data_IF_023442562480
#
_entry.id   IF_023442562480
#
_cell.length_a   1.000
_cell.length_b   1.000
_cell.length_c   1.000
_cell.angle_alpha   90.00
_cell.angle_beta   90.00
_cell.angle_gamma   90.00
#
_symmetry.space_group_name_H-M   'P 1'
#
loop_
_entity.id
_entity.type
_entity.pdbx_description
1 polymer ?
#
# COMPACT_ATOMS: atom_id res chain seq x y z
N UNK A 1 -37.62 -18.47 -43.91
CA UNK A 1 -37.95 -17.65 -42.96
C UNK A 1 -38.53 -18.64 -41.59
N UNK A 2 -36.99 -18.62 -40.86
CA UNK A 2 -36.95 -19.24 -39.62
C UNK A 2 -37.18 -18.22 -38.21
N UNK A 3 -38.23 -18.64 -37.82
CA UNK A 3 -38.47 -17.94 -36.33
C UNK A 3 -37.80 -17.90 -35.37
N UNK A 4 -37.23 -17.16 -35.02
CA UNK A 4 -36.47 -16.78 -33.79
C UNK A 4 -37.25 -17.09 -32.16
N UNK A 5 -37.18 -18.08 -31.74
CA UNK A 5 -38.13 -17.95 -30.33
C UNK A 5 -37.21 -17.37 -29.42
N UNK A 6 -37.33 -16.18 -29.18
CA UNK A 6 -36.69 -15.23 -27.79
C UNK A 6 -37.98 -15.49 -26.72
N UNK A 7 -36.73 -16.65 -25.90
CA UNK A 7 -37.31 -17.13 -24.23
C UNK A 7 -36.54 -16.68 -23.57
N UNK A 8 -36.22 -15.17 -23.20
CA UNK A 8 -35.77 -14.30 -22.40
C UNK A 8 -36.61 -14.16 -21.13
N UNK A 9 -36.15 -14.90 -20.10
CA UNK A 9 -37.34 -15.24 -18.86
C UNK A 9 -36.81 -13.22 -18.60
N UNK A 10 -38.49 -12.28 -18.42
CA UNK A 10 -38.67 -11.13 -18.24
C UNK A 10 -38.80 -11.43 -16.61
N UNK A 11 -37.67 -10.39 -15.73
CA UNK A 11 -38.01 -10.46 -14.26
C UNK A 11 -39.23 -9.02 -13.90
N UNK A 12 -40.00 -9.04 -13.35
CA UNK A 12 -41.08 -8.18 -13.21
C UNK A 12 -39.88 -7.04 -11.96
N UNK A 13 -40.35 -5.60 -12.04
CA UNK A 13 -39.62 -5.04 -11.44
C UNK A 13 -40.63 -4.83 -10.12
N UNK A 14 -40.36 -4.58 -9.04
CA UNK A 14 -41.01 -4.31 -7.68
C UNK A 14 -41.80 -3.62 -7.83
N UNK A 15 -43.10 -3.36 -7.40
CA UNK A 15 -44.11 -2.30 -7.36
C UNK A 15 -43.67 -0.91 -6.44
N UNK A 16 -43.52 0.10 -6.78
CA UNK A 16 -43.02 1.68 -6.11
C UNK A 16 -44.26 2.19 -4.69
N UNK A 17 -44.56 0.71 -3.67
CA UNK A 17 -45.66 1.06 -2.72
C UNK A 17 -45.66 -0.48 -1.90
N UNK A 18 -45.73 -1.26 -1.69
CA UNK A 18 -44.97 -2.17 -1.07
C UNK A 18 -43.94 -2.01 -0.62
N UNK A 19 -43.90 -1.98 1.18
CA UNK A 19 -42.95 -2.17 2.13
C UNK A 19 -42.14 -3.37 2.27
N UNK A 20 -40.99 -3.74 1.10
CA UNK A 20 -40.83 -5.06 1.23
C UNK A 20 -39.75 -5.59 2.82
N UNK A 21 -39.87 -7.15 2.91
CA UNK A 21 -39.57 -7.40 4.56
C UNK A 21 -38.26 -6.91 4.96
N UNK A 22 -38.17 -6.34 5.84
CA UNK A 22 -37.11 -5.93 6.59
C UNK A 22 -36.22 -7.00 6.81
N UNK A 23 -35.02 -7.21 6.06
CA UNK A 23 -34.37 -8.74 6.45
C UNK A 23 -33.60 -8.05 7.86
N UNK A 24 -33.90 -8.58 8.47
CA UNK A 24 -33.13 -8.94 9.77
C UNK A 24 -31.70 -9.54 9.75
N UNK A 25 -31.05 -8.62 9.62
CA UNK A 25 -29.38 -9.37 9.06
C UNK A 25 -28.95 -10.19 10.42
N UNK A 26 -29.78 -10.81 11.11
CA UNK A 26 -29.38 -11.72 11.92
C UNK A 26 -28.64 -13.25 11.85
N UNK A 27 -27.41 -13.67 11.36
CA UNK A 27 -27.35 -14.60 11.11
C UNK A 27 -25.48 -14.32 11.29
N UNK A 28 -24.94 -14.34 12.83
CA UNK A 28 -24.19 -14.30 13.70
C UNK A 28 -24.28 -13.74 14.94
N UNK A 29 -23.86 -14.45 16.05
CA UNK A 29 -24.04 -14.23 17.52
C UNK A 29 -22.70 -12.75 17.87
N UNK A 30 -23.34 -11.97 17.22
CA UNK A 30 -22.34 -10.63 17.82
C UNK A 30 -23.74 -9.58 19.08
N UNK A 31 -23.62 -9.95 20.44
CA UNK A 31 -24.54 -9.39 21.40
C UNK A 31 -24.66 -7.83 20.73
N UNK A 32 -25.27 -7.14 20.77
CA UNK A 32 -25.67 -5.91 20.04
C UNK A 32 -26.17 -4.96 21.32
N UNK A 33 -24.67 -4.05 22.10
CA UNK A 33 -25.19 -3.66 23.17
C UNK A 33 -25.94 -2.16 22.92
N UNK A 34 -26.67 -2.25 23.84
CA UNK A 34 -27.65 -0.68 23.62
C UNK A 34 -27.01 0.35 24.51
N UNK A 35 -26.68 1.62 23.39
CA UNK A 35 -26.79 2.88 23.81
C UNK A 35 -27.30 2.89 25.06
N UNK A 36 -26.26 3.38 26.87
CA UNK A 36 -26.80 4.29 27.62
C UNK A 36 -28.06 5.33 27.14
N UNK A 37 -29.13 5.43 27.48
CA UNK A 37 -29.87 6.84 27.76
C UNK A 37 -29.07 7.81 28.47
N UNK A 38 -28.58 8.79 28.23
CA UNK A 38 -28.25 10.15 28.91
C UNK A 38 -29.10 10.76 29.64
N UNK A 39 -28.94 10.06 31.59
CA UNK A 39 -29.47 10.30 32.78
C UNK A 39 -29.81 9.36 33.13
N UNK A 40 -29.46 7.93 32.79
CA UNK A 40 -29.36 6.56 33.85
C UNK A 40 -28.19 6.25 33.81
N UNK A 41 -27.46 6.12 35.58
CA UNK A 41 -26.35 5.19 35.45
C UNK A 41 -26.48 3.76 35.61
N UNK A 42 -25.78 3.48 33.96
CA UNK A 42 -26.36 2.37 34.21
C UNK A 42 -25.09 1.46 34.69
N UNK A 43 -25.77 -0.12 35.27
CA UNK A 43 -24.81 -1.29 35.62
C UNK A 43 -23.63 -1.19 35.30
N UNK A 44 -22.68 -1.29 35.99
CA UNK A 44 -21.11 -1.75 35.80
C UNK A 44 -21.31 -3.08 35.20
N UNK A 45 -20.99 -3.74 34.67
CA UNK A 45 -20.85 -4.90 34.15
C UNK A 45 -19.35 -5.31 34.62
N UNK A 46 -19.14 -6.40 35.64
CA UNK A 46 -18.10 -7.00 35.95
C UNK A 46 -18.02 -8.01 35.15
N UNK A 47 -16.66 -7.74 34.14
CA UNK A 47 -16.49 -8.75 33.04
C UNK A 47 -15.53 -9.67 33.60
N UNK A 48 -15.37 -10.48 34.44
CA UNK A 48 -14.57 -11.66 35.31
C UNK A 48 -14.14 -12.48 34.07
N UNK A 49 -13.17 -12.19 33.79
CA UNK A 49 -11.96 -13.27 33.03
C UNK A 49 -10.72 -12.28 33.36
N UNK A 50 -10.07 -12.70 34.45
CA UNK A 50 -8.61 -12.85 34.68
C UNK A 50 -8.12 -11.87 35.57
N UNK A 51 -7.88 -11.01 36.72
CA UNK A 51 -7.03 -10.65 37.65
C UNK A 51 -6.51 -9.71 37.14
N UNK A 52 -6.95 -8.29 36.48
CA UNK A 52 -6.26 -7.19 36.54
C UNK A 52 -7.23 -5.99 37.24
N UNK A 53 -6.82 -5.69 38.20
CA UNK A 53 -6.93 -4.59 39.15
C UNK A 53 -7.34 -3.23 38.78
N UNK A 54 -8.91 -3.26 38.72
CA UNK A 54 -9.88 -2.41 38.31
C UNK A 54 -9.32 -1.00 39.22
N UNK A 55 -9.08 -0.05 38.75
CA UNK A 55 -9.02 1.35 39.85
C UNK A 55 -9.79 2.43 39.64
N UNK A 56 -10.58 1.93 40.45
CA UNK A 56 -12.13 3.11 40.45
C UNK A 56 -11.60 4.38 40.57
N UNK A 57 -11.94 5.00 38.87
CA UNK A 57 -12.60 6.49 38.71
C UNK A 57 -12.55 7.49 39.99
N UNK A 58 -12.16 8.17 40.48
CA UNK A 58 -12.61 9.22 41.78
C UNK A 58 -13.95 9.64 41.02
N UNK A 59 -14.60 10.11 42.19
CA UNK A 59 -16.39 10.55 42.22
C UNK A 59 -16.04 11.76 42.03
N UNK A 60 -16.72 13.03 40.66
CA UNK A 60 -16.55 14.29 40.39
C UNK A 60 -17.19 15.32 41.60
N UNK A 61 -16.86 14.95 42.69
CA UNK A 61 -17.42 15.84 43.45
C UNK A 61 -16.86 16.11 45.04
N UNK A 62 -15.27 15.15 45.49
CA UNK A 62 -14.86 15.25 46.37
C UNK A 62 -13.53 16.27 46.19
N UNK A 63 -13.44 17.41 46.68
CA UNK A 63 -12.01 17.95 46.00
C UNK A 63 -11.12 17.91 46.96
N UNK A 64 -10.17 16.70 46.52
CA UNK A 64 -8.97 16.32 47.21
C UNK A 64 -7.89 18.01 46.92
N UNK A 65 -6.90 18.01 47.43
CA UNK A 65 -5.77 19.01 48.26
C UNK A 65 -5.71 19.53 46.31
N UNK A 66 -5.72 20.14 45.49
CA UNK A 66 -5.16 20.30 44.53
C UNK A 66 -3.37 20.80 44.80
N UNK A 67 -2.63 19.62 44.53
CA UNK A 67 -1.02 19.95 45.01
C UNK A 67 -0.96 20.68 43.38
N UNK A 68 -0.53 21.68 43.45
CA UNK A 68 -0.18 22.57 42.16
C UNK A 68 1.09 22.37 41.57
N UNK A 69 1.36 20.75 41.75
CA UNK A 69 1.89 20.23 40.43
C UNK A 69 1.80 20.20 39.49
N UNK A 70 2.49 20.92 38.56
CA UNK A 70 2.51 20.93 37.08
C UNK A 70 3.16 19.79 36.84
N UNK A 71 2.17 18.59 36.61
CA UNK A 71 2.48 17.45 36.03
C UNK A 71 2.57 17.39 34.45
N UNK A 72 4.15 17.81 34.18
CA UNK A 72 4.28 18.02 32.98
C UNK A 72 4.38 16.41 32.37
N UNK A 73 3.38 16.07 31.74
CA UNK A 73 3.62 14.91 31.48
C UNK A 73 4.95 14.39 30.42
N UNK A 74 5.89 13.53 30.64
CA UNK A 74 7.00 13.07 30.27
C UNK A 74 6.58 13.43 28.37
N UNK A 75 7.47 14.26 27.64
CA UNK A 75 6.93 14.12 26.06
C UNK A 75 6.52 12.58 25.72
N UNK A 76 5.59 12.42 25.07
CA UNK A 76 5.53 11.09 24.89
C UNK A 76 6.42 11.11 23.20
N UNK A 77 7.54 9.91 23.60
CA UNK A 77 8.56 10.37 22.44
C UNK A 77 7.96 9.01 21.54
N UNK A 78 6.97 9.16 20.61
CA UNK A 78 6.66 8.78 19.64
C UNK A 78 8.13 8.01 18.82
N UNK A 79 8.38 7.04 18.74
CA UNK A 79 9.44 6.56 17.69
C UNK A 79 9.96 6.89 16.65
N UNK A 80 10.53 7.55 16.25
CA UNK A 80 10.87 7.77 14.66
C UNK A 80 10.74 7.11 13.73
N UNK A 81 10.06 7.55 12.48
CA UNK A 81 9.82 7.38 10.93
C UNK A 81 10.77 7.06 10.57
N UNK A 82 11.22 6.03 9.97
CA UNK A 82 12.86 5.95 8.34
C UNK A 82 11.58 6.23 7.66
N UNK A 83 11.61 7.64 6.88
CA UNK A 83 11.03 7.56 5.40
C UNK A 83 11.77 8.17 4.39
N UNK A 84 12.00 7.83 3.06
CA UNK A 84 12.63 8.00 1.56
C UNK A 84 11.50 8.41 0.51
N UNK A 85 11.73 9.03 -0.41
CA UNK A 85 11.06 9.80 -1.25
C UNK A 85 11.18 9.60 -2.57
N UNK A 86 10.48 8.70 -3.52
CA UNK A 86 10.35 8.71 -4.93
C UNK A 86 10.06 9.51 -6.17
N UNK A 87 10.33 10.14 -6.63
CA UNK A 87 9.51 10.65 -8.21
C UNK A 87 9.29 9.89 -9.36
N UNK A 88 7.96 9.22 -8.91
CA UNK A 88 7.40 8.90 -10.05
C UNK A 88 6.21 9.23 -10.55
N UNK A 89 6.99 11.20 -10.69
CA UNK A 89 5.42 12.22 -11.20
C UNK A 89 6.13 12.24 -12.47
N UNK A 90 5.86 11.67 -13.80
CA UNK A 90 6.50 11.83 -14.81
C UNK A 90 5.86 13.17 -15.77
N UNK A 91 6.27 13.70 -16.47
CA UNK A 91 6.11 15.52 -16.75
C UNK A 91 5.95 16.55 -15.81
N UNK A 92 6.49 16.46 -14.99
CA UNK A 92 7.23 17.40 -13.80
C UNK A 92 8.55 17.72 -13.69
N UNK A 93 8.45 19.24 -13.40
CA UNK A 93 10.04 20.10 -13.35
C UNK A 93 10.61 18.74 -11.53
N UNK A 94 11.79 18.60 -11.79
CA UNK A 94 12.26 18.07 -10.47
C UNK A 94 11.92 18.82 -9.33
N UNK A 95 11.42 18.28 -8.22
CA UNK A 95 10.62 18.56 -7.28
C UNK A 95 11.23 18.69 -5.42
N UNK A 96 10.94 19.40 -5.15
CA UNK A 96 11.39 19.77 -3.32
C UNK A 96 9.81 18.86 -2.38
N UNK A 97 10.61 18.22 -1.24
CA UNK A 97 9.29 17.45 -0.24
C UNK A 97 9.88 18.55 0.92
N UNK A 98 8.28 18.88 1.56
CA UNK A 98 8.71 19.06 3.11
C UNK A 98 8.06 18.20 3.91
N UNK A 99 8.09 17.86 5.07
CA UNK A 99 7.24 17.43 6.17
C UNK A 99 7.18 18.40 6.78
N UNK A 100 5.78 18.37 7.54
CA UNK A 100 5.82 19.65 8.72
C UNK A 100 6.19 21.20 8.42
N UNK A 101 6.05 21.66 7.45
CA UNK A 101 7.15 22.54 6.77
C UNK A 101 8.70 22.61 6.98
N UNK A 102 9.57 21.45 7.53
CA UNK A 102 10.97 21.21 7.27
C UNK A 102 10.84 20.88 5.84
N UNK A 103 12.12 21.53 5.19
CA UNK A 103 12.29 20.66 4.01
C UNK A 103 13.16 19.61 4.49
N UNK A 104 12.71 18.44 3.53
CA UNK A 104 13.85 17.31 3.65
C UNK A 104 14.13 16.66 2.89
N UNK A 105 13.66 17.05 1.33
CA UNK A 105 14.22 16.86 0.04
C UNK A 105 14.42 18.19 -0.46
N UNK A 106 15.73 18.53 -1.31
CA UNK A 106 15.71 19.99 -1.41
C UNK A 106 15.58 19.61 -3.25
N UNK A 107 15.87 18.79 -3.55
CA UNK A 107 15.89 18.44 -5.22
C UNK A 107 15.36 16.61 -5.43
N UNK A 108 14.77 16.42 -6.11
CA UNK A 108 14.17 14.85 -6.48
C UNK A 108 13.94 14.89 -7.97
N UNK A 109 14.91 14.54 -8.58
CA UNK A 109 14.38 14.53 -10.50
C UNK A 109 13.34 13.54 -10.31
N UNK A 110 12.94 13.05 -11.74
CA UNK A 110 11.92 11.99 -12.49
C UNK A 110 13.14 10.64 -11.69
N UNK A 111 12.09 9.95 -11.09
CA UNK A 111 12.90 7.98 -11.59
C UNK A 111 14.21 8.24 -10.71
N UNK A 112 14.01 9.28 -10.14
CA UNK A 112 14.99 8.91 -8.49
C UNK A 112 14.26 9.00 -7.12
N UNK A 113 15.06 8.36 -5.89
CA UNK A 113 15.00 7.85 -4.79
C UNK A 113 15.85 8.46 -3.45
N UNK A 114 14.93 9.34 -3.00
CA UNK A 114 15.83 9.99 -1.54
C UNK A 114 16.95 9.15 -0.65
N UNK A 115 17.54 9.64 0.24
CA UNK A 115 18.16 8.91 0.97
C UNK A 115 17.00 9.28 1.91
N UNK A 116 17.27 7.92 2.99
CA UNK A 116 15.64 7.78 4.51
C UNK A 116 16.53 9.27 5.32
N UNK A 117 15.25 9.77 5.66
CA UNK A 117 15.27 11.00 6.34
C UNK A 117 14.17 10.69 7.74
N UNK A 118 14.34 10.84 9.01
CA UNK A 118 14.21 10.76 10.36
C UNK A 118 12.86 11.74 10.32
N UNK A 119 11.67 11.31 10.71
CA UNK A 119 10.38 11.98 10.53
C UNK A 119 9.69 11.40 12.03
N UNK A 120 8.59 12.18 12.93
CA UNK A 120 8.23 11.85 13.60
C UNK A 120 6.94 10.74 13.68
N UNK A 121 6.81 9.99 14.11
CA UNK A 121 5.48 8.96 14.27
C UNK A 121 4.57 10.11 14.14
N UNK A 122 3.16 9.19 13.50
CA UNK A 122 1.63 9.95 13.69
C UNK A 122 1.51 10.84 12.61
N UNK A 123 0.81 11.18 12.47
CA UNK A 123 0.28 12.13 11.11
C UNK A 123 1.28 13.21 10.94
N UNK A 124 1.50 13.39 9.51
CA UNK A 124 2.18 13.97 9.02
C UNK A 124 2.23 15.09 7.82
N UNK A 125 2.08 16.11 7.56
CA UNK A 125 1.74 16.78 6.75
C UNK A 125 2.82 17.29 5.56
N UNK A 126 2.77 16.37 4.27
CA UNK A 126 3.89 16.38 3.24
C UNK A 126 3.05 17.27 2.25
N UNK A 127 4.44 18.17 2.10
CA UNK A 127 3.93 18.94 0.72
C UNK A 127 5.51 18.92 -0.09
N UNK A 128 4.88 19.38 -1.70
CA UNK A 128 5.18 18.56 -2.88
C UNK A 128 5.28 20.04 -3.67
N UNK A 129 6.08 20.68 -4.04
CA UNK A 129 6.57 21.40 -4.54
C UNK A 129 7.56 21.65 -5.74
N UNK A 130 7.49 22.87 -6.59
CA UNK A 130 8.32 23.21 -7.61
C UNK A 130 9.37 23.42 -7.35
N UNK A 131 10.61 23.45 -7.91
CA UNK A 131 12.05 24.47 -7.57
C UNK A 131 11.39 25.96 -8.12
N UNK A 132 10.08 26.39 -8.40
CA UNK A 132 9.98 27.31 -8.24
C UNK A 132 8.91 28.25 -6.89
N UNK A 133 8.98 27.28 -6.09
CA UNK A 133 7.89 27.62 -5.30
C UNK A 133 6.27 27.17 -5.17
N UNK A 134 5.91 26.71 -6.41
CA UNK A 134 4.66 26.39 -6.76
C UNK A 134 4.35 24.58 -5.82
N UNK A 135 2.78 24.68 -5.09
CA UNK A 135 3.19 23.43 -4.40
C UNK A 135 1.55 22.88 -5.11
N UNK A 136 2.38 21.62 -5.86
CA UNK A 136 2.02 20.82 -6.38
C UNK A 136 0.57 19.86 -5.52
N UNK A 137 1.09 19.23 -4.66
CA UNK A 137 0.21 18.84 -3.67
C UNK A 137 0.67 19.05 -2.23
N UNK A 138 -0.21 18.98 -1.19
CA UNK A 138 -0.42 19.03 0.18
C UNK A 138 -0.80 17.66 0.72
N UNK A 139 -0.85 16.64 1.14
CA UNK A 139 -1.57 15.90 1.91
C UNK A 139 -0.62 15.23 3.45
N UNK A 140 -1.97 15.11 4.14
CA UNK A 140 -1.60 14.46 5.48
C UNK A 140 -1.58 13.18 5.90
N UNK A 141 -0.77 12.27 6.17
CA UNK A 141 -0.90 10.95 6.19
C UNK A 141 -0.33 10.49 7.30
N UNK A 142 -0.58 9.21 7.79
CA UNK A 142 -0.25 8.79 9.00
C UNK A 142 1.55 8.17 8.73
N UNK A 143 2.65 8.30 9.63
CA UNK A 143 3.63 7.63 9.54
C UNK A 143 3.78 6.13 10.38
N UNK A 144 3.60 5.71 10.44
CA UNK A 144 3.65 3.94 11.85
C UNK A 144 5.11 4.96 12.48
N UNK A 145 5.10 4.63 14.07
CA UNK A 145 6.29 4.67 14.33
C UNK A 145 7.32 3.62 14.46
N UNK A 146 8.33 4.10 14.33
CA UNK A 146 9.72 2.90 14.00
C UNK A 146 9.41 2.45 12.39
N UNK A 147 8.71 3.08 11.78
CA UNK A 147 8.08 2.03 10.39
C UNK A 147 9.81 2.83 9.30
N UNK A 148 9.44 1.92 8.53
CA UNK A 148 10.88 2.01 7.28
C UNK A 148 9.58 2.13 6.21
N UNK A 149 9.79 2.88 5.21
CA UNK A 149 8.57 3.40 3.90
C UNK A 149 9.21 3.90 3.11
N UNK A 150 9.10 3.85 1.80
CA UNK A 150 9.35 4.85 0.75
C UNK A 150 7.63 5.62 0.40
N UNK A 151 7.91 6.39 0.32
CA UNK A 151 6.70 8.05 0.05
C UNK A 151 6.80 8.19 -1.81
N UNK A 152 6.13 7.17 -2.22
CA UNK A 152 5.88 7.83 -3.87
C UNK A 152 4.87 8.82 -4.41
N UNK A 153 5.48 9.80 -5.11
CA UNK A 153 5.09 11.05 -5.57
C UNK A 153 4.68 10.48 -6.79
N UNK A 154 3.22 10.14 -7.22
CA UNK A 154 2.93 9.49 -7.92
C UNK A 154 2.13 10.55 -8.92
N UNK A 155 1.73 10.19 -10.34
CA UNK A 155 0.56 10.71 -11.20
C UNK A 155 -0.82 10.15 -11.00
N UNK A 156 -1.53 10.89 -11.27
CA UNK A 156 -3.08 10.46 -10.91
C UNK A 156 -3.60 11.04 -12.07
N UNK A 157 -4.93 10.73 -12.27
CA UNK A 157 -6.10 11.67 -13.27
C UNK A 157 -6.36 12.95 -13.27
N UNK A 158 -6.47 13.20 -11.31
CA UNK A 158 -6.58 14.51 -10.47
C UNK A 158 -5.41 14.99 -10.28
N UNK A 159 -4.08 14.44 -10.79
CA UNK A 159 -2.85 15.47 -10.75
C UNK A 159 -2.21 14.35 -9.99
N UNK A 160 -1.41 15.03 -8.69
CA UNK A 160 -0.11 14.54 -8.48
C UNK A 160 -0.70 13.83 -6.64
N UNK A 161 -0.19 12.53 -6.32
CA UNK A 161 -1.08 12.24 -4.93
C UNK A 161 0.24 11.48 -4.52
N UNK A 162 0.11 10.69 -3.17
CA UNK A 162 1.09 10.18 -2.47
C UNK A 162 0.91 8.69 -2.19
N UNK A 163 1.44 7.64 -2.44
CA UNK A 163 1.71 6.31 -2.11
C UNK A 163 2.75 6.10 -1.33
N UNK A 164 2.60 6.03 -0.10
CA UNK A 164 3.03 5.13 0.95
C UNK A 164 3.33 3.68 1.02
N UNK A 165 4.80 2.89 0.63
CA UNK A 165 5.30 1.63 0.46
C UNK A 165 5.87 1.32 1.39
N UNK A 166 5.40 0.12 1.99
CA UNK A 166 6.12 -0.35 3.41
C UNK A 166 7.76 -0.87 2.92
N UNK A 167 8.90 -0.30 3.22
CA UNK A 167 9.99 -0.95 2.99
C UNK A 167 10.07 -2.26 4.34
N UNK A 168 9.72 -2.32 5.06
CA UNK A 168 10.04 -3.46 5.81
C UNK A 168 10.48 -4.78 5.62
N UNK A 169 11.06 -5.04 4.91
CA UNK A 169 11.30 -6.75 4.23
C UNK A 169 11.68 -7.87 5.95
N UNK A 170 11.41 -8.96 5.30
CA UNK A 170 11.89 -10.24 6.22
C UNK A 170 12.63 -10.07 6.64
N UNK A 171 12.86 -10.04 8.36
CA UNK A 171 14.04 -10.08 9.11
C UNK A 171 14.81 -11.52 9.66
N UNK A 172 15.34 -12.48 8.17
CA UNK A 172 15.43 -13.41 8.56
C UNK A 172 16.65 -14.08 7.70
N UNK A 173 17.88 -13.89 8.92
CA UNK A 173 19.37 -14.03 8.40
C UNK A 173 19.15 -15.44 7.74
N UNK A 174 19.96 -15.36 6.53
CA UNK A 174 20.00 -16.44 5.95
C UNK A 174 20.74 -16.39 4.26
N UNK A 175 21.44 -15.34 4.22
CA UNK A 175 22.02 -14.80 2.93
C UNK A 175 21.15 -15.02 1.62
N UNK A 176 19.86 -15.00 1.93
CA UNK A 176 18.53 -14.94 0.84
C UNK A 176 18.38 -13.33 0.13
N UNK A 177 18.18 -13.15 -0.49
CA UNK A 177 17.85 -12.19 -1.25
C UNK A 177 16.44 -11.74 -1.29
N UNK A 178 15.74 -10.74 -1.29
CA UNK A 178 14.21 -10.47 -1.95
C UNK A 178 14.04 -9.85 -2.80
N UNK A 179 12.78 -10.12 -3.19
CA UNK A 179 12.44 -9.17 -4.81
C UNK A 179 11.05 -9.10 -4.69
N UNK A 180 10.36 -8.16 -5.22
CA UNK A 180 9.22 -7.38 -5.22
C UNK A 180 9.09 -6.24 -6.73
N UNK A 181 7.99 -6.08 -6.76
CA UNK A 181 7.26 -5.10 -7.73
C UNK A 181 6.35 -4.25 -7.53
N UNK A 182 6.46 -2.94 -7.59
CA UNK A 182 5.98 -2.04 -8.03
C UNK A 182 5.49 -1.39 -9.04
N UNK A 183 4.10 -1.29 -9.14
CA UNK A 183 3.19 -0.33 -10.38
C UNK A 183 3.14 0.46 -10.09
N UNK A 184 3.73 1.72 -10.17
CA UNK A 184 3.61 3.32 -10.32
C UNK A 184 3.17 3.68 -11.94
N UNK A 185 3.47 3.54 -12.88
CA UNK A 185 2.68 3.78 -14.02
C UNK A 185 1.38 4.12 -14.25
N UNK A 186 1.03 5.14 -14.18
CA UNK A 186 -0.32 5.82 -14.82
C UNK A 186 -0.86 5.26 -15.68
N UNK A 187 -1.47 4.57 -16.21
CA UNK A 187 -2.50 3.95 -17.63
C UNK A 187 -1.39 2.93 -17.88
N UNK A 188 -0.85 2.25 -17.13
CA UNK A 188 -0.28 0.78 -17.09
C UNK A 188 -1.51 -0.18 -17.38
N UNK A 189 -1.53 -1.09 -17.57
CA UNK A 189 -2.52 -2.49 -18.38
C UNK A 189 -2.20 -3.18 -16.92
N UNK A 190 -2.73 -3.80 -16.40
CA UNK A 190 -2.20 -4.87 -15.45
C UNK A 190 -1.03 -5.69 -16.11
N UNK A 191 0.46 -5.94 -15.04
CA UNK A 191 1.54 -6.57 -15.67
C UNK A 191 1.89 -7.88 -15.02
N UNK A 192 2.00 -9.04 -15.96
CA UNK A 192 2.81 -9.99 -15.62
C UNK A 192 4.18 -10.15 -15.64
N UNK A 193 5.05 -10.11 -14.65
CA UNK A 193 6.18 -10.30 -14.06
C UNK A 193 6.51 -11.83 -14.34
N UNK A 194 7.14 -12.16 -15.51
CA UNK A 194 8.15 -13.15 -15.93
C UNK A 194 9.13 -13.20 -16.10
N UNK A 195 10.10 -14.66 -15.53
CA UNK A 195 11.35 -14.93 -16.13
C UNK A 195 10.99 -14.90 -17.77
N UNK A 196 12.61 -14.89 -18.46
CA UNK A 196 12.74 -15.38 -19.70
C UNK A 196 12.65 -16.61 -20.33
N UNK A 197 12.17 -17.72 -18.73
CA UNK A 197 12.02 -19.26 -19.31
C UNK A 197 10.13 -18.84 -19.24
N UNK A 198 9.36 -18.02 -19.17
CA UNK A 198 8.42 -17.83 -19.24
C UNK A 198 7.76 -18.10 -17.79
N UNK A 199 8.29 -18.88 -17.08
CA UNK A 199 7.93 -18.56 -15.42
C UNK A 199 7.26 -17.33 -14.57
N UNK A 200 5.96 -17.24 -14.40
CA UNK A 200 5.46 -15.88 -13.70
C UNK A 200 5.38 -16.22 -12.10
N UNK A 201 6.11 -15.13 -12.12
CA UNK A 201 6.50 -14.63 -10.46
C UNK A 201 5.79 -13.86 -10.16
N UNK A 202 4.89 -12.79 -10.45
CA UNK A 202 3.60 -12.05 -10.58
C UNK A 202 2.81 -12.12 -11.14
N UNK A 203 1.49 -12.36 -11.10
CA UNK A 203 0.28 -11.66 -11.97
C UNK A 203 -0.50 -10.97 -11.70
N UNK A 204 -0.71 -9.91 -12.78
CA UNK A 204 -1.66 -8.82 -13.02
C UNK A 204 -1.64 -7.71 -11.57
N UNK A 205 -0.47 -7.47 -11.49
CA UNK A 205 0.28 -5.79 -11.17
C UNK A 205 -0.50 -4.56 -11.48
N UNK A 206 -1.22 -4.26 -11.20
CA UNK A 206 -2.00 -2.95 -11.28
C UNK A 206 -1.50 -1.86 -10.72
N UNK A 207 -1.79 -0.96 -11.42
CA UNK A 207 -1.29 0.63 -10.91
C UNK A 207 -1.68 1.07 -9.49
N UNK A 208 -0.56 1.51 -8.79
CA UNK A 208 -0.24 1.42 -7.11
C UNK A 208 -0.34 -0.17 -6.69
N UNK A 209 -0.40 -1.07 -7.23
CA UNK A 209 -0.01 -2.29 -6.55
C UNK A 209 1.40 -2.21 -6.30
N UNK A 210 1.90 -2.74 -5.18
CA UNK A 210 3.14 -3.53 -4.31
C UNK A 210 2.73 -4.74 -4.02
N UNK A 211 4.11 -5.63 -5.08
CA UNK A 211 3.52 -6.94 -4.90
C UNK A 211 4.39 -7.12 -3.22
N UNK A 212 3.94 -8.39 -2.56
CA UNK A 212 4.90 -9.05 -1.56
C UNK A 212 6.44 -9.27 -1.75
N UNK A 213 7.28 -9.09 -0.91
CA UNK A 213 8.58 -9.97 -1.07
C UNK A 213 8.63 -11.64 -1.31
N UNK A 214 9.29 -11.84 -2.39
CA UNK A 214 9.62 -13.19 -2.76
C UNK A 214 11.37 -13.37 -2.59
N UNK A 215 11.52 -14.86 -2.17
CA UNK A 215 12.92 -14.90 -1.65
C UNK A 215 13.49 -15.46 -3.42
N UNK A 216 14.83 -14.77 -3.65
CA UNK A 216 15.25 -15.02 -4.77
C UNK A 216 16.91 -15.49 -4.09
N UNK A 217 17.60 -16.32 -5.26
CA UNK A 217 18.65 -16.73 -4.76
C UNK A 217 19.54 -15.86 -5.57
N UNK A 218 20.82 -15.35 -5.55
CA UNK A 218 21.83 -14.72 -5.70
C UNK A 218 22.16 -15.69 -7.27
N UNK A 219 22.13 -14.40 -8.29
CA UNK A 219 22.28 -14.89 -9.55
C UNK A 219 21.87 -13.55 -10.79
N UNK A 220 21.98 -13.79 -11.89
CA UNK A 220 21.89 -13.09 -12.99
C UNK A 220 20.17 -13.61 -13.14
N UNK A 221 19.26 -12.55 -13.55
CA UNK A 221 17.88 -12.92 -14.24
C UNK A 221 17.41 -11.66 -14.98
N UNK A 222 16.53 -12.50 -16.20
CA UNK A 222 16.15 -11.75 -17.29
C UNK A 222 14.66 -11.53 -16.64
N UNK A 223 14.06 -10.29 -16.40
CA UNK A 223 12.24 -9.92 -15.97
C UNK A 223 11.80 -9.63 -16.94
N UNK A 224 10.90 -10.17 -17.43
CA UNK A 224 10.00 -9.23 -18.92
C UNK A 224 8.60 -9.26 -17.79
N UNK A 225 8.49 -7.89 -18.53
CA UNK A 225 7.07 -7.13 -18.05
C UNK A 225 5.99 -7.23 -19.41
N UNK A 226 5.20 -7.97 -19.39
CA UNK A 226 4.03 -8.39 -20.09
C UNK A 226 3.08 -7.48 -19.64
N UNK A 227 1.59 -7.26 -20.43
CA UNK A 227 0.84 -6.92 -20.18
C UNK A 227 -0.25 -8.25 -20.26
N UNK A 228 -1.25 -8.32 -18.91
CA UNK A 228 -1.85 -9.85 -18.29
C UNK A 228 -2.78 -9.98 -19.37
N UNK A 229 -2.60 -11.20 -20.00
CA UNK A 229 -3.58 -11.70 -20.63
C UNK A 229 -4.74 -12.55 -19.63
N UNK A 230 -5.92 -11.67 -20.23
CA UNK A 230 -7.24 -12.29 -19.46
C UNK A 230 -7.56 -13.84 -19.88
N UNK A 231 -6.75 -14.19 -20.69
CA UNK A 231 -6.71 -15.60 -20.80
C UNK A 231 -6.77 -16.67 -19.50
N UNK A 232 -8.79 -17.08 -18.72
CA UNK A 232 -7.49 -17.75 -17.47
C UNK A 232 -6.75 -19.11 -17.19
N UNK A 233 -5.34 -17.76 -17.01
CA UNK A 233 -4.42 -18.82 -16.92
C UNK A 233 -4.67 -18.98 -14.96
N UNK A 234 -4.57 -20.43 -14.60
CA UNK A 234 -5.05 -20.74 -12.82
C UNK A 234 -3.75 -19.85 -12.52
N UNK A 235 -4.36 -19.27 -10.95
CA UNK A 235 -3.18 -18.60 -10.48
C UNK A 235 -2.63 -19.22 -8.93
N UNK A 236 -2.76 -20.97 -9.40
CA UNK A 236 -1.80 -21.65 -9.05
C UNK A 236 -0.44 -21.79 -9.82
N UNK A 237 -0.19 -21.16 -10.81
CA UNK A 237 0.90 -21.05 -11.62
C UNK A 237 1.81 -20.20 -11.05
N UNK A 238 1.24 -18.94 -10.36
CA UNK A 238 1.84 -18.40 -9.33
C UNK A 238 2.99 -18.77 -8.52
N UNK A 239 4.38 -18.39 -8.77
CA UNK A 239 5.20 -18.86 -7.89
C UNK A 239 5.60 -18.37 -6.48
N UNK A 240 5.55 -19.12 -5.53
CA UNK A 240 6.38 -18.81 -4.31
C UNK A 240 7.64 -18.20 -4.31
N UNK A 241 8.30 -18.97 -4.89
CA UNK A 241 10.03 -18.43 -5.01
C UNK A 241 10.45 -19.10 -6.04
N UNK A 242 11.46 -18.27 -6.40
CA UNK A 242 11.97 -18.04 -7.99
C UNK A 242 12.75 -19.50 -8.65
N UNK A 243 12.78 -20.41 -7.31
CA UNK A 243 13.37 -21.91 -7.15
C UNK A 243 12.38 -22.78 -7.60
N UNK A 244 11.11 -22.35 -7.50
CA UNK A 244 10.31 -23.90 -7.51
C UNK A 244 9.59 -24.16 -8.52
N UNK A 245 9.95 -23.08 -10.01
CA UNK A 245 9.12 -23.34 -11.03
C UNK A 245 8.85 -24.18 -11.90
N UNK A 246 7.82 -24.83 -12.39
CA UNK A 246 7.66 -25.09 -13.58
C UNK A 246 7.76 -24.68 -14.52
N UNK A 247 8.47 -25.77 -15.62
CA UNK A 247 8.79 -25.38 -16.83
C UNK A 247 7.75 -26.10 -17.51
N UNK A 248 6.86 -24.89 -18.29
CA UNK A 248 6.07 -25.23 -19.46
C UNK A 248 6.67 -24.18 -20.47
N UNK A 249 6.65 -24.83 -21.89
CA UNK A 249 6.99 -23.50 -22.87
C UNK A 249 5.72 -22.95 -23.24
N UNK A 250 5.70 -21.86 -22.56
CA UNK A 250 4.52 -20.76 -23.22
C UNK A 250 5.39 -19.95 -24.27
N UNK A 251 4.50 -19.83 -25.05
CA UNK A 251 4.44 -18.51 -26.70
C UNK A 251 4.56 -17.30 -25.00
N UNK A 252 6.08 -16.67 -25.07
CA UNK A 252 6.09 -15.20 -24.23
C UNK A 252 4.94 -14.63 -24.56
N UNK A 253 4.42 -14.01 -23.88
CA UNK A 253 3.62 -12.76 -24.26
C UNK A 253 4.46 -11.87 -24.74
N UNK A 254 3.26 -10.60 -25.40
CA UNK A 254 4.09 -9.44 -25.78
C UNK A 254 4.63 -8.56 -24.71
N UNK A 255 6.05 -8.84 -24.50
CA UNK A 255 6.45 -8.18 -23.36
C UNK A 255 6.88 -6.10 -23.73
N UNK A 256 5.97 -5.40 -22.37
CA UNK A 256 5.96 -4.10 -22.69
C UNK A 256 7.99 -3.71 -22.31
N UNK A 257 8.29 -4.31 -21.32
CA UNK A 257 9.76 -3.94 -21.12
C UNK A 257 10.40 -5.01 -20.40
N UNK A 258 11.73 -4.96 -20.54
CA UNK A 258 12.77 -6.32 -19.74
C UNK A 258 13.82 -5.51 -18.95
N UNK A 259 14.17 -6.40 -17.59
CA UNK A 259 14.97 -5.66 -16.74
C UNK A 259 15.88 -7.45 -16.58
N UNK A 260 17.69 -7.21 -16.91
CA UNK A 260 18.46 -7.45 -16.66
C UNK A 260 18.73 -7.20 -14.93
N UNK A 261 18.79 -8.15 -14.31
CA UNK A 261 18.86 -7.65 -12.85
C UNK A 261 19.96 -9.08 -12.14
N UNK A 262 21.09 -8.13 -11.81
CA UNK A 262 22.32 -9.37 -10.86
C UNK A 262 21.81 -9.43 -9.57
N UNK A 263 21.23 -9.88 -8.95
CA UNK A 263 21.22 -9.86 -7.42
C UNK A 263 21.95 -10.40 -6.72
N UNK A 264 22.45 -10.25 -5.43
CA UNK A 264 23.35 -10.32 -4.42
C UNK A 264 22.69 -10.40 -3.24
N UNK A 265 23.99 -11.63 -2.94
CA UNK A 265 23.29 -12.05 -1.48
C UNK A 265 22.97 -10.42 -0.73
N UNK A 266 22.31 -10.96 0.46
CA UNK A 266 21.44 -10.31 1.54
C UNK A 266 21.16 -8.51 1.23
N UNK A 267 20.08 -9.02 -0.15
CA UNK A 267 19.90 -7.59 -0.61
C UNK A 267 18.03 -7.65 -0.82
N UNK A 268 17.53 -6.61 -0.76
CA UNK A 268 16.39 -6.66 -0.98
C UNK A 268 16.36 -5.82 -2.37
N UNK A 269 15.62 -6.11 -3.31
CA UNK A 269 15.07 -5.31 -4.44
C UNK A 269 13.73 -4.68 -4.51
N UNK A 270 13.71 -3.96 -4.92
CA UNK A 270 11.83 -3.17 -5.38
C UNK A 270 12.48 -2.36 -6.96
N UNK A 271 11.78 -3.16 -7.51
CA UNK A 271 11.52 -2.65 -9.36
C UNK A 271 10.26 -1.63 -8.73
N UNK A 272 10.35 -0.89 -9.47
CA UNK A 272 9.53 0.50 -9.91
C UNK A 272 9.10 0.16 -10.92
N UNK A 273 8.22 -0.28 -11.54
CA UNK A 273 7.20 0.78 -13.29
C UNK A 273 6.72 1.82 -12.94
N UNK A 274 7.77 2.80 -13.59
CA UNK A 274 7.18 4.30 -13.96
C UNK A 274 6.91 4.44 -15.48
N UNK A 275 6.15 5.74 -15.46
CA UNK A 275 5.65 5.62 -17.05
C UNK A 275 6.96 6.52 -17.40
N UNK A 276 7.40 6.11 -18.69
CA UNK A 276 8.20 6.94 -19.73
C UNK A 276 7.88 7.81 -20.65
N UNK A 277 6.32 7.92 -20.65
CA UNK A 277 5.51 8.62 -21.56
C UNK A 277 3.88 8.75 -21.22
N UNK A 278 3.22 8.68 -22.18
CA UNK A 278 1.72 9.35 -21.99
C UNK A 278 1.09 7.83 -22.59
N UNK A 279 1.20 7.21 -22.97
CA UNK A 279 1.14 5.68 -23.62
C UNK A 279 1.09 4.22 -22.25
N UNK A 280 -0.25 3.73 -22.42
CA UNK A 280 -0.48 2.46 -21.81
C UNK A 280 0.97 1.85 -21.53
N UNK A 281 1.61 1.89 -22.93
CA UNK A 281 3.25 0.46 -22.75
C UNK A 281 4.05 1.59 -22.66
N UNK A 282 4.30 2.78 -22.30
CA UNK A 282 5.27 3.79 -21.81
C UNK A 282 5.45 3.76 -20.37
N UNK A 283 6.24 2.12 -20.63
CA UNK A 283 6.85 2.01 -18.98
C UNK A 283 8.53 1.59 -19.18
N UNK A 284 9.04 2.19 -18.32
CA UNK A 284 10.52 1.97 -17.49
C UNK A 284 10.57 1.50 -16.38
N UNK A 285 11.44 0.40 -16.35
CA UNK A 285 11.80 0.12 -15.04
C UNK A 285 12.59 1.21 -13.85
N UNK A 286 12.30 0.78 -12.73
CA UNK A 286 13.39 1.70 -11.95
C UNK A 286 14.38 0.40 -10.58
N UNK A 287 15.33 0.01 -10.10
CA UNK A 287 15.84 -0.80 -9.52
C UNK A 287 15.82 0.55 -8.38
N UNK A 288 15.18 -0.33 -7.04
CA UNK A 288 15.99 0.45 -5.51
C UNK A 288 16.58 -0.81 -5.11
N UNK A 289 17.76 -0.83 -4.14
CA UNK A 289 17.94 -2.27 -3.23
C UNK A 289 18.27 -1.22 -2.26
N UNK A 290 17.76 -2.08 -1.07
CA UNK A 290 18.13 -2.31 0.48
C UNK A 290 19.08 -3.65 1.10
N UNK A 291 19.85 -3.14 1.81
CA UNK A 291 20.88 -3.78 2.89
C UNK A 291 20.67 -4.10 3.92
#
# INVERSE_FOLDING_TARGET
>A
MERINDNTPVIPLPNPGEGGPVYDGNSGNTPVIPLPNPGEGGPVYDGNTGNIPVIPLPNPGEGGPVNGGSSVRPPIWLPLSRVRFLNAAFGYTPIRIQINRVRVVTRLGYASVSSYVQAPGGYQTITVSGLDGYTYLRKTMPLPPGSLSTIAVINTPSGLDLLQISDQCCLQGNCASNFRVSNLALNSPPVDVLLKDGRVVYADVRFKETTIFKRVRPGTYQFLFAETDRSPMPSWMDIETLDSAFLGTPDLPDTIVSLNLEVEKNTNYTVFLLSSGTGKRDIQTMVVTDR
#
